data_IF_667601256832
#
_entry.id   IF_667601256832
#
_cell.length_a   1.000
_cell.length_b   1.000
_cell.length_c   1.000
_cell.angle_alpha   90.00
_cell.angle_beta   90.00
_cell.angle_gamma   90.00
#
_symmetry.space_group_name_H-M   'P 1'
#
loop_
_entity.id
_entity.type
_entity.pdbx_description
1 polymer ?
#
# COMPACT_ATOMS: atom_id res chain seq x y z
N UNK A 1 -22.48 -15.10 11.33
CA UNK A 1 -20.99 -14.19 12.55
C UNK A 1 -20.76 -13.51 11.56
N UNK A 2 -20.87 -12.18 11.69
CA UNK A 2 -19.71 -10.96 11.07
C UNK A 2 -18.95 -11.22 11.95
N UNK A 3 -17.61 -11.34 11.51
CA UNK A 3 -15.91 -11.00 12.27
C UNK A 3 -15.82 -9.56 11.87
N UNK A 4 -15.96 -9.05 12.78
CA UNK A 4 -14.90 -7.81 12.77
C UNK A 4 -13.72 -7.97 12.65
N UNK A 5 -12.98 -7.09 11.38
CA UNK A 5 -11.89 -7.15 10.83
C UNK A 5 -10.97 -5.36 11.01
N UNK A 6 -9.96 -5.86 11.76
CA UNK A 6 -9.67 -4.02 11.88
C UNK A 6 -8.60 -3.77 11.12
N UNK A 7 -9.12 -3.14 10.50
CA UNK A 7 -8.49 -2.02 9.74
C UNK A 7 -7.23 -0.93 9.82
N UNK A 8 -6.15 -1.26 9.59
CA UNK A 8 -4.68 -0.54 9.22
C UNK A 8 -4.47 0.27 7.89
N UNK A 9 -4.17 1.38 8.42
CA UNK A 9 -4.01 2.31 7.06
C UNK A 9 -5.17 2.74 7.30
N UNK A 10 -5.53 2.97 5.14
CA UNK A 10 -6.69 3.96 5.39
C UNK A 10 -8.25 3.07 5.04
N UNK A 11 -9.40 2.57 5.32
CA UNK A 11 -10.43 1.92 5.38
C UNK A 11 -11.18 2.86 4.20
N UNK A 12 -10.72 2.05 2.78
CA UNK A 12 -10.96 2.62 1.55
C UNK A 12 -12.53 2.13 1.12
N UNK A 13 -13.12 0.87 2.04
CA UNK A 13 -14.11 0.36 1.67
C UNK A 13 -15.30 0.63 2.37
N UNK A 14 -15.07 1.46 3.53
CA UNK A 14 -15.91 2.42 3.75
C UNK A 14 -15.81 3.60 3.58
N UNK A 15 -14.70 4.45 3.24
CA UNK A 15 -14.44 5.71 2.99
C UNK A 15 -13.83 5.55 1.25
N UNK A 16 -14.43 6.10 0.68
CA UNK A 16 -14.07 5.83 -1.14
C UNK A 16 -12.78 6.20 -1.46
N UNK A 17 -12.06 6.19 -2.10
CA UNK A 17 -10.52 6.66 -2.44
C UNK A 17 -10.92 8.04 -3.01
N UNK A 18 -9.81 9.41 -3.21
CA UNK A 18 -9.90 10.19 -4.08
C UNK A 18 -10.31 9.73 -5.17
N UNK A 19 -11.08 10.55 -6.04
CA UNK A 19 -10.92 10.49 -7.63
C UNK A 19 -9.31 9.96 -8.90
N UNK A 20 -9.24 9.23 -9.52
CA UNK A 20 -7.70 8.28 -9.78
C UNK A 20 -7.35 7.47 -8.67
N UNK A 21 -7.48 7.09 -7.64
CA UNK A 21 -7.10 6.50 -7.20
C UNK A 21 -7.83 4.98 -6.63
N UNK A 22 -7.61 4.00 -6.71
CA UNK A 22 -7.92 2.78 -6.07
C UNK A 22 -7.90 2.34 -5.19
N UNK A 23 -9.08 1.69 -4.21
CA UNK A 23 -8.67 0.78 -2.93
C UNK A 23 -8.18 -0.27 -2.93
N UNK A 24 -7.39 -0.27 -2.12
CA UNK A 24 -6.37 -1.93 -2.12
C UNK A 24 -6.25 -2.24 -1.01
N UNK A 25 -7.19 -3.55 -0.78
CA UNK A 25 -6.96 -4.18 0.78
C UNK A 25 -6.24 -5.46 0.76
N UNK A 26 -5.14 -5.55 1.21
CA UNK A 26 -4.55 -7.07 2.04
C UNK A 26 -4.77 -7.27 3.01
N UNK A 27 -5.72 -8.50 2.94
CA UNK A 27 -5.48 -9.43 3.92
C UNK A 27 -5.07 -10.51 3.75
N UNK A 28 -4.32 -11.04 4.53
CA UNK A 28 -3.52 -12.42 4.48
C UNK A 28 -4.57 -13.53 5.67
N UNK A 29 -4.10 -14.75 5.13
CA UNK A 29 -4.57 -16.28 6.13
C UNK A 29 -4.02 -16.11 7.30
N UNK A 30 -3.14 -15.49 7.61
CA UNK A 30 -2.27 -15.58 8.37
C UNK A 30 -3.12 -14.53 9.61
N UNK A 31 -3.70 -13.65 9.09
CA UNK A 31 -4.02 -12.56 9.89
C UNK A 31 -5.75 -12.44 9.23
N UNK A 32 -6.43 -12.94 9.56
CA UNK A 32 -7.81 -13.34 9.15
C UNK A 32 -8.19 -12.28 9.99
N UNK A 33 -8.11 -11.77 10.89
CA UNK A 33 -8.54 -10.30 11.85
C UNK A 33 -8.32 -9.22 11.15
N UNK A 34 -7.15 -9.12 10.77
CA UNK A 34 -6.77 -7.46 10.32
C UNK A 34 -6.60 -7.43 8.89
N UNK A 35 -6.88 -6.73 8.28
CA UNK A 35 -6.59 -5.93 6.80
C UNK A 35 -5.92 -4.36 6.59
N UNK A 36 -4.76 -4.24 5.58
CA UNK A 36 -4.30 -3.34 5.01
C UNK A 36 -5.08 -1.95 3.86
N UNK A 37 -5.72 -1.23 4.61
CA UNK A 37 -6.14 -0.79 3.37
C UNK A 37 -5.16 0.50 2.88
N UNK A 38 -5.36 0.90 2.17
CA UNK A 38 -4.60 1.95 1.08
C UNK A 38 -5.16 2.57 0.05
N UNK A 39 -5.10 3.33 -0.41
CA UNK A 39 -5.81 4.15 -1.89
C UNK A 39 -4.44 4.31 -2.47
N UNK A 40 -4.37 3.58 -3.79
CA UNK A 40 -2.93 3.83 -4.83
C UNK A 40 -3.62 4.01 -5.97
N UNK A 41 -2.61 5.16 -6.38
CA UNK A 41 -2.84 5.43 -7.96
C UNK A 41 -2.39 4.43 -8.39
N UNK A 42 -3.27 4.04 -9.76
CA UNK A 42 -3.04 3.17 -10.64
C UNK A 42 -1.25 3.76 -11.97
N UNK A 43 -0.40 2.87 -12.46
CA UNK A 43 0.77 3.67 -12.53
C UNK A 43 1.10 2.52 -13.71
N UNK A 44 1.65 3.12 -14.73
CA UNK A 44 2.64 2.19 -16.21
C UNK A 44 2.37 2.53 -17.33
N UNK A 45 2.85 1.88 -18.64
CA UNK A 45 2.92 2.65 -19.94
C UNK A 45 0.97 3.41 -20.16
N UNK A 46 0.73 2.79 -20.26
CA UNK A 46 -0.67 3.31 -19.82
C UNK A 46 -1.88 4.53 -19.43
N UNK A 47 -0.98 4.28 -18.23
CA UNK A 47 -1.18 5.48 -17.00
C UNK A 47 -0.52 6.77 -16.42
N UNK A 48 -0.89 8.00 -17.64
CA UNK A 48 -0.36 8.87 -16.98
C UNK A 48 -1.48 9.74 -15.94
N UNK A 49 -1.44 10.60 -14.97
CA UNK A 49 0.34 10.51 -14.37
C UNK A 49 1.39 9.67 -13.51
N UNK A 50 2.59 10.27 -14.14
CA UNK A 50 3.33 9.19 -13.06
C UNK A 50 3.32 9.33 -11.59
N UNK A 51 3.16 8.58 -10.85
CA UNK A 51 3.25 8.88 -9.12
C UNK A 51 3.86 9.83 -8.71
N UNK A 52 2.89 10.62 -8.18
CA UNK A 52 3.91 11.96 -7.32
C UNK A 52 5.13 11.87 -6.32
N UNK A 53 5.80 12.50 -6.08
CA UNK A 53 7.19 12.57 -5.67
C UNK A 53 7.19 12.02 -4.22
N UNK A 54 8.29 10.91 -4.38
CA UNK A 54 8.23 9.98 -2.95
C UNK A 54 7.57 8.79 -3.04
N UNK A 55 6.58 8.41 -4.96
CA UNK A 55 6.28 7.26 -4.82
C UNK A 55 6.70 6.78 -6.55
N UNK A 56 6.91 5.22 -5.96
CA UNK A 56 7.18 4.81 -7.18
C UNK A 56 6.46 3.54 -7.64
N UNK A 57 6.34 3.83 -8.80
CA UNK A 57 5.83 2.50 -9.68
C UNK A 57 6.31 1.12 -9.62
N UNK A 58 4.99 0.18 -8.75
CA UNK A 58 5.35 -1.24 -8.78
C UNK A 58 4.21 -2.03 -8.47
N UNK A 59 4.62 -2.70 -9.53
CA UNK A 59 3.29 -3.83 -9.76
C UNK A 59 2.24 -2.77 -9.87
N UNK A 60 2.43 -1.68 -11.33
CA UNK A 60 1.22 -1.16 -11.85
C UNK A 60 -0.09 0.22 -10.33
N UNK A 61 1.09 0.13 -9.29
CA UNK A 61 0.75 0.67 -8.58
C UNK A 61 1.74 2.14 -7.54
N UNK A 62 1.10 2.85 -7.74
CA UNK A 62 1.97 3.73 -6.64
C UNK A 62 1.97 3.55 -5.39
N UNK A 63 3.21 3.36 -5.15
CA UNK A 63 3.53 2.38 -3.66
C UNK A 63 4.33 3.75 -3.12
N UNK A 64 4.29 4.26 -1.69
CA UNK A 64 5.24 5.04 -1.62
C UNK A 64 6.80 4.82 -1.02
N UNK A 65 7.69 5.23 -1.92
CA UNK A 65 9.27 4.82 -1.42
C UNK A 65 9.75 4.78 -0.24
N UNK A 66 10.41 3.84 0.37
CA UNK A 66 10.92 4.23 1.08
C UNK A 66 12.58 3.84 1.49
N UNK A 67 12.92 4.14 2.64
CA UNK A 67 14.58 3.32 2.42
C UNK A 67 14.88 2.87 3.77
N UNK A 68 15.56 1.65 4.37
CA UNK A 68 15.73 1.09 4.69
C UNK A 68 16.25 1.74 6.01
N UNK A 69 17.02 2.76 5.70
CA UNK A 69 18.36 3.18 6.46
C UNK A 69 17.19 3.81 7.28
N UNK A 70 16.27 4.37 7.02
CA UNK A 70 15.35 5.16 7.53
C UNK A 70 14.15 4.88 8.26
N UNK A 71 14.38 4.48 9.61
CA UNK A 71 13.20 4.09 10.31
C UNK A 71 12.28 4.79 10.21
N UNK A 72 10.50 4.22 10.59
CA UNK A 72 9.25 5.00 10.39
C UNK A 72 8.77 5.41 9.58
N UNK A 73 9.34 5.07 8.07
CA UNK A 73 8.94 6.14 6.86
C UNK A 73 7.49 5.99 6.22
N UNK A 74 7.08 4.36 6.58
CA UNK A 74 6.14 3.81 6.60
C UNK A 74 4.79 4.17 6.89
N UNK A 75 4.96 4.35 8.55
CA UNK A 75 3.81 4.34 9.61
C UNK A 75 3.41 3.22 10.28
N UNK A 76 2.96 3.14 10.78
CA UNK A 76 2.30 2.00 12.29
C UNK A 76 1.88 0.97 11.20
N UNK A 77 1.93 -0.15 11.50
CA UNK A 77 2.01 -1.32 10.26
C UNK A 77 2.37 -1.58 9.35
N UNK A 78 3.29 -0.95 8.53
CA UNK A 78 4.04 -0.73 7.31
C UNK A 78 5.17 -0.83 7.73
N UNK A 79 5.99 -1.88 6.75
CA UNK A 79 7.09 -1.97 7.08
C UNK A 79 7.73 -1.24 5.80
N UNK A 80 9.71 -0.95 5.35
CA UNK A 80 10.41 -0.66 4.43
C UNK A 80 10.60 -2.52 3.96
N UNK A 81 9.94 -2.77 2.97
CA UNK A 81 10.47 -3.96 2.05
C UNK A 81 10.64 -4.03 0.91
N UNK A 82 11.25 -5.11 0.48
CA UNK A 82 11.02 -5.11 -1.16
C UNK A 82 10.75 -6.76 -1.38
N UNK A 83 10.14 -6.83 -2.24
CA UNK A 83 9.82 -8.51 -3.03
C UNK A 83 10.89 -8.98 -3.57
N UNK A 84 11.84 -8.59 -4.65
CA UNK A 84 13.24 -8.93 -5.01
C UNK A 84 13.95 -7.47 -4.81
N UNK A 85 15.03 -8.00 -5.55
CA UNK A 85 16.36 -7.17 -5.38
C UNK A 85 15.90 -6.11 -6.66
N UNK A 86 15.18 -6.62 -7.55
CA UNK A 86 15.00 -5.65 -8.54
C UNK A 86 13.65 -4.55 -8.54
N UNK A 87 13.36 -4.66 -7.19
CA UNK A 87 11.79 -4.04 -6.76
C UNK A 87 12.92 -2.57 -5.68
N UNK A 88 12.55 -1.45 -6.32
CA UNK A 88 12.35 -0.30 -5.30
C UNK A 88 11.91 -0.62 -3.91
N UNK A 89 12.64 -0.65 -2.99
CA UNK A 89 11.68 -0.17 -1.78
C UNK A 89 11.02 0.29 -1.45
N UNK A 90 10.13 -0.16 -1.21
CA UNK A 90 8.64 0.43 -0.78
C UNK A 90 7.81 0.25 0.52
N UNK A 91 6.99 0.54 1.09
CA UNK A 91 5.85 0.76 2.20
C UNK A 91 4.96 -0.99 2.06
N UNK A 92 5.50 -1.72 2.29
CA UNK A 92 4.52 -2.91 2.20
C UNK A 92 4.09 -3.02 3.66
N UNK A 93 2.62 -3.60 4.02
CA UNK A 93 2.10 -4.11 5.00
C UNK A 93 2.98 -5.00 5.69
N UNK A 94 3.30 -4.73 7.32
CA UNK A 94 4.00 -5.63 8.28
C UNK A 94 3.48 -7.04 8.56
N UNK A 95 2.73 -7.38 7.59
CA UNK A 95 2.19 -8.98 8.06
C UNK A 95 3.29 -9.89 8.40
#
# INVERSE_FOLDING_TARGET
MSVCTQVYGQNCQETPCPEGQKCHMWNTYSHPREAWGTCLIRCGEEHTPACSEGFVCQMSYCRKACDPAVPEVCGPHYKCDRYYEKFAWTCEPDM
#
